data_IF_700593616857
#
_entry.id   IF_700593616857
#
_cell.length_a   1.000
_cell.length_b   1.000
_cell.length_c   1.000
_cell.angle_alpha   90.00
_cell.angle_beta   90.00
_cell.angle_gamma   90.00
#
_symmetry.space_group_name_H-M   'P 1'
#
loop_
_entity.id
_entity.type
_entity.pdbx_description
1 polymer ?
#
# COMPACT_ATOMS: atom_id res chain seq x y z
N UNK A 1 -13.90 19.91 -16.61
CA UNK A 1 -12.29 19.84 -16.34
C UNK A 1 -12.07 18.32 -16.28
N UNK A 2 -11.45 17.81 -17.35
CA UNK A 2 -10.79 16.40 -16.98
C UNK A 2 -10.06 16.13 -16.07
N UNK A 3 -10.51 15.55 -15.06
CA UNK A 3 -9.71 14.91 -13.61
C UNK A 3 -8.54 14.33 -14.31
N UNK A 4 -7.25 14.38 -14.17
CA UNK A 4 -6.03 13.78 -14.28
C UNK A 4 -6.12 12.15 -14.23
N UNK A 5 -5.55 11.20 -14.99
CA UNK A 5 -5.78 9.76 -14.41
C UNK A 5 -5.27 9.55 -12.73
N UNK A 6 -5.38 8.20 -12.43
CA UNK A 6 -5.10 7.95 -11.07
C UNK A 6 -3.23 7.96 -11.10
N UNK A 7 -3.55 7.06 -12.13
CA UNK A 7 -2.31 6.34 -12.32
C UNK A 7 -1.98 6.75 -14.12
N UNK A 8 -0.32 7.39 -14.39
CA UNK A 8 -0.26 7.12 -16.07
C UNK A 8 1.23 7.01 -16.27
N UNK A 9 1.47 5.98 -16.37
CA UNK A 9 2.99 5.27 -16.97
C UNK A 9 3.37 5.11 -18.80
N UNK A 10 4.10 6.09 -19.18
CA UNK A 10 4.38 6.04 -20.51
C UNK A 10 6.17 5.41 -20.50
N UNK A 11 6.55 4.96 -21.59
CA UNK A 11 7.67 4.18 -22.02
C UNK A 11 8.43 3.78 -20.75
N UNK A 12 7.74 3.31 -19.94
CA UNK A 12 8.58 2.85 -18.43
C UNK A 12 9.37 1.33 -18.91
N UNK A 13 10.32 1.46 -18.75
CA UNK A 13 11.67 0.36 -18.40
C UNK A 13 11.88 0.01 -17.18
N UNK A 14 11.39 -0.73 -16.61
CA UNK A 14 12.04 -1.13 -15.14
C UNK A 14 12.92 -2.71 -14.89
N UNK A 15 13.65 -2.75 -14.02
CA UNK A 15 14.61 -4.04 -13.58
C UNK A 15 14.18 -3.88 -12.23
N UNK A 16 14.26 -5.40 -12.16
CA UNK A 16 14.78 -5.79 -10.86
C UNK A 16 16.17 -7.01 -11.05
N UNK A 17 16.79 -6.41 -9.82
CA UNK A 17 18.20 -6.63 -10.17
C UNK A 17 18.71 -6.76 -11.37
N UNK A 18 19.44 -7.77 -12.09
CA UNK A 18 19.78 -7.99 -13.35
C UNK A 18 18.28 -8.26 -14.73
N UNK A 19 17.45 -8.41 -14.47
CA UNK A 19 16.80 -8.74 -14.86
C UNK A 19 15.29 -7.40 -15.24
N UNK A 20 15.39 -7.51 -16.79
CA UNK A 20 14.51 -6.64 -16.97
C UNK A 20 13.03 -7.04 -17.11
N UNK A 21 12.49 -6.61 -16.42
CA UNK A 21 10.81 -7.02 -15.74
C UNK A 21 9.88 -6.12 -17.04
N UNK A 22 10.07 -4.89 -17.14
CA UNK A 22 9.38 -4.07 -18.59
C UNK A 22 10.04 -3.66 -19.45
N UNK A 23 9.79 -3.80 -20.33
CA UNK A 23 10.21 -2.82 -21.46
C UNK A 23 9.06 -1.96 -22.07
N UNK A 24 9.59 -0.13 -22.06
CA UNK A 24 8.76 0.95 -22.68
C UNK A 24 6.98 0.37 -22.10
N UNK A 25 6.97 0.04 -21.30
CA UNK A 25 5.43 0.21 -20.57
C UNK A 25 4.84 0.92 -20.48
N UNK A 26 3.40 1.26 -20.87
CA UNK A 26 2.46 2.52 -21.18
C UNK A 26 1.38 1.53 -20.69
N UNK A 27 0.53 2.39 -19.21
CA UNK A 27 -0.66 2.35 -18.76
C UNK A 27 -0.98 3.65 -18.29
N UNK A 28 -2.51 3.91 -18.28
CA UNK A 28 -3.66 4.74 -18.13
C UNK A 28 -4.02 4.14 -17.04
N UNK A 29 -4.63 4.39 -15.87
CA UNK A 29 -5.57 4.18 -15.11
C UNK A 29 -6.50 5.24 -14.60
N UNK A 30 -7.51 5.49 -15.42
CA UNK A 30 -8.32 6.51 -14.67
C UNK A 30 -8.84 6.66 -13.02
N UNK A 31 -9.36 7.53 -12.34
CA UNK A 31 -10.28 8.18 -11.49
C UNK A 31 -11.34 7.13 -11.16
N UNK A 32 -11.52 6.23 -9.84
CA UNK A 32 -12.75 5.26 -9.91
C UNK A 32 -12.59 4.15 -11.39
N UNK A 33 -11.79 3.56 -11.48
CA UNK A 33 -11.26 2.59 -12.76
C UNK A 33 -11.19 1.44 -11.25
N UNK A 34 -11.80 0.36 -11.70
CA UNK A 34 -11.55 -1.23 -11.25
C UNK A 34 -10.51 -2.06 -12.16
N UNK A 35 -9.27 -2.28 -11.68
CA UNK A 35 -8.62 -2.77 -12.93
C UNK A 35 -7.54 -3.64 -12.14
N UNK A 36 -8.02 -4.94 -13.42
CA UNK A 36 -7.46 -6.20 -12.44
C UNK A 36 -6.32 -6.68 -13.60
N UNK A 37 -4.99 -6.88 -12.65
CA UNK A 37 -3.81 -6.96 -13.92
C UNK A 37 -3.87 -8.62 -13.61
N UNK A 38 -3.63 -9.28 -14.95
CA UNK A 38 -4.06 -10.99 -15.56
C UNK A 38 -2.49 -11.30 -15.61
N UNK A 39 -1.90 -12.51 -15.43
CA UNK A 39 -0.87 -12.90 -15.88
C UNK A 39 -0.13 -14.27 -15.54
N UNK A 40 0.44 -14.90 -16.03
CA UNK A 40 1.12 -15.72 -14.88
C UNK A 40 1.96 -15.53 -13.95
N UNK A 41 2.82 -16.42 -13.16
CA UNK A 41 4.02 -16.43 -12.55
C UNK A 41 5.14 -15.57 -13.14
N UNK A 42 5.68 -14.58 -12.42
CA UNK A 42 6.86 -14.31 -13.26
C UNK A 42 6.55 -12.76 -14.30
N UNK A 43 5.42 -12.77 -14.43
CA UNK A 43 5.33 -11.85 -15.81
C UNK A 43 5.15 -10.35 -15.07
N UNK A 44 5.13 -9.73 -13.96
CA UNK A 44 5.88 -8.31 -13.55
C UNK A 44 4.86 -7.86 -12.50
N UNK A 45 3.84 -8.27 -12.07
CA UNK A 45 2.33 -8.36 -11.84
C UNK A 45 2.75 -7.32 -9.98
N UNK A 46 3.43 -8.33 -9.65
CA UNK A 46 4.07 -7.70 -7.93
C UNK A 46 5.34 -6.35 -8.26
N UNK A 47 5.88 -6.37 -9.67
CA UNK A 47 6.95 -5.30 -10.00
C UNK A 47 5.98 -3.96 -10.28
N UNK A 48 4.84 -4.39 -10.71
CA UNK A 48 4.06 -2.95 -11.48
C UNK A 48 3.82 -2.33 -9.87
N UNK A 49 3.02 -3.11 -8.96
CA UNK A 49 2.32 -2.84 -8.20
C UNK A 49 3.84 -1.95 -6.72
N UNK A 50 5.19 -2.22 -6.98
CA UNK A 50 6.03 -1.53 -6.65
C UNK A 50 6.71 -0.01 -7.49
N UNK A 51 6.57 -0.62 -8.52
CA UNK A 51 6.91 0.85 -9.37
C UNK A 51 5.85 1.83 -9.19
N UNK A 52 4.28 1.77 -8.89
CA UNK A 52 3.56 2.54 -8.46
C UNK A 52 3.94 2.83 -7.00
N UNK A 53 4.06 1.94 -6.26
CA UNK A 53 4.35 2.05 -4.69
C UNK A 53 5.91 3.02 -4.10
N UNK A 54 6.65 3.52 -5.54
CA UNK A 54 7.77 4.22 -5.64
C UNK A 54 8.86 3.20 -4.90
N UNK A 55 8.85 1.87 -4.61
CA UNK A 55 9.88 0.88 -3.87
C UNK A 55 10.38 0.42 -5.00
N UNK A 56 10.11 0.53 -6.30
CA UNK A 56 11.26 0.77 -7.66
C UNK A 56 10.60 1.47 -8.70
N UNK A 57 12.12 2.75 -9.39
CA UNK A 57 12.22 3.40 -10.42
C UNK A 57 12.35 3.10 -11.47
N UNK A 58 12.14 2.97 -12.62
CA UNK A 58 11.97 2.94 -14.24
C UNK A 58 13.69 3.70 -14.27
N UNK A 59 14.03 3.30 -15.85
CA UNK A 59 14.87 3.49 -16.20
C UNK A 59 14.89 5.27 -16.38
N UNK A 60 15.55 6.22 -16.16
CA UNK A 60 15.66 7.50 -16.58
C UNK A 60 16.02 7.69 -17.76
N UNK A 61 14.73 8.11 -18.28
CA UNK A 61 14.43 9.01 -20.45
C UNK A 61 13.95 9.82 -20.24
N UNK A 62 14.15 11.07 -20.73
CA UNK A 62 13.37 11.76 -21.38
C UNK A 62 11.70 11.43 -21.56
N UNK A 63 11.67 10.73 -22.68
CA UNK A 63 10.16 9.77 -22.85
C UNK A 63 9.80 9.19 -22.21
N UNK A 64 10.23 8.91 -20.99
CA UNK A 64 9.47 8.44 -19.51
C UNK A 64 9.06 8.83 -18.57
N UNK A 65 7.67 8.56 -18.07
CA UNK A 65 7.36 9.38 -17.29
C UNK A 65 6.23 8.34 -16.44
N UNK A 66 6.41 8.46 -14.90
CA UNK A 66 5.54 7.83 -13.60
C UNK A 66 4.47 9.05 -13.25
N UNK A 67 3.38 9.45 -13.38
CA UNK A 67 2.93 10.04 -12.80
C UNK A 67 1.57 9.43 -11.74
N UNK A 68 1.61 9.44 -10.61
CA UNK A 68 -0.05 9.02 -9.99
C UNK A 68 -0.43 10.42 -9.05
N UNK A 69 -1.65 10.39 -8.89
CA UNK A 69 -2.87 11.68 -8.92
C UNK A 69 -2.39 12.84 -9.58
N UNK A 70 -1.92 12.76 -11.12
CA UNK A 70 -1.16 14.21 -11.65
C UNK A 70 0.32 14.72 -11.19
N UNK A 71 0.62 14.09 -10.40
CA UNK A 71 2.04 14.24 -10.21
C UNK A 71 3.27 13.12 -10.40
N UNK A 72 4.38 14.00 -10.64
CA UNK A 72 5.63 12.84 -11.36
C UNK A 72 6.39 13.06 -10.12
N UNK A 73 6.38 13.63 -8.91
CA UNK A 73 7.19 13.37 -7.86
C UNK A 73 6.50 13.46 -6.84
N UNK A 74 6.87 12.65 -5.78
CA UNK A 74 6.28 12.47 -4.88
C UNK A 74 7.45 12.69 -3.63
N UNK A 75 7.20 12.91 -2.52
CA UNK A 75 7.54 12.08 -1.03
C UNK A 75 7.05 10.55 -0.48
N UNK A 76 7.46 9.86 -0.55
CA UNK A 76 7.26 8.77 -0.61
C UNK A 76 6.16 7.99 0.55
N UNK A 77 6.42 9.02 1.85
CA UNK A 77 5.61 8.94 2.83
C UNK A 77 4.49 9.48 2.41
N UNK A 78 4.30 11.01 1.79
CA UNK A 78 3.01 11.36 1.63
C UNK A 78 2.18 10.38 0.49
N UNK A 79 2.60 10.06 -0.46
CA UNK A 79 2.21 8.96 -1.95
C UNK A 79 1.82 7.98 -0.40
N UNK A 80 2.25 7.04 0.53
CA UNK A 80 1.86 5.94 0.72
C UNK A 80 0.40 6.14 1.70
N UNK A 81 0.28 7.74 1.92
CA UNK A 81 -0.91 8.24 2.76
C UNK A 81 -1.85 8.13 1.74
N UNK A 82 -1.73 8.21 0.66
CA UNK A 82 -2.77 8.31 -0.65
C UNK A 82 -3.13 6.77 -1.02
N UNK A 83 -2.56 5.68 -0.85
CA UNK A 83 -2.41 4.75 -1.47
C UNK A 83 -2.48 3.57 -0.11
N UNK A 84 -3.48 2.75 -0.24
CA UNK A 84 -3.88 1.62 0.59
C UNK A 84 -3.44 0.05 -0.02
N UNK A 85 -2.14 -0.11 0.14
CA UNK A 85 -1.19 -1.74 0.02
C UNK A 85 -1.40 -2.88 0.77
N UNK A 86 -2.12 -3.72 0.09
CA UNK A 86 -2.40 -4.96 0.74
C UNK A 86 -1.39 -6.05 0.03
N UNK A 87 -0.37 -6.63 0.27
CA UNK A 87 0.97 -7.71 0.08
C UNK A 87 1.08 -8.75 0.77
N UNK A 88 1.44 -9.89 0.29
CA UNK A 88 1.48 -11.39 1.02
C UNK A 88 3.63 -10.53 1.52
N UNK A 89 3.97 -9.65 1.34
CA UNK A 89 5.35 -9.29 2.03
C UNK A 89 5.06 -8.84 2.98
N UNK A 90 4.32 -8.04 3.02
CA UNK A 90 3.42 -6.86 4.13
C UNK A 90 2.93 -8.14 5.42
N UNK A 91 2.37 -9.08 5.07
CA UNK A 91 1.78 -10.29 5.97
C UNK A 91 2.98 -10.95 6.38
N UNK A 92 3.79 -11.21 5.72
CA UNK A 92 5.44 -11.96 6.22
C UNK A 92 6.23 -10.84 7.21
N UNK A 93 6.11 -9.52 6.99
CA UNK A 93 6.77 -8.75 7.28
C UNK A 93 6.47 -8.06 8.73
N UNK A 94 5.00 -8.36 9.25
CA UNK A 94 4.85 -7.51 10.18
C UNK A 94 5.60 -8.48 11.65
N UNK A 95 5.51 -7.92 12.58
CA UNK A 95 6.02 -8.29 14.33
C UNK A 95 4.76 -9.30 14.62
N UNK A 96 5.07 -10.29 14.98
CA UNK A 96 4.44 -11.55 15.07
C UNK A 96 3.48 -11.16 17.03
N UNK A 97 4.48 -10.52 17.66
CA UNK A 97 3.84 -10.12 18.66
C UNK A 97 3.04 -8.47 18.71
N UNK A 98 2.85 -7.92 17.82
CA UNK A 98 2.15 -6.49 17.74
C UNK A 98 0.97 -6.76 17.87
N UNK A 99 0.03 -5.81 18.61
CA UNK A 99 -1.28 -6.17 19.09
C UNK A 99 -2.16 -5.69 17.50
N UNK A 100 -3.05 -6.33 17.37
CA UNK A 100 -4.20 -5.75 16.18
C UNK A 100 -4.55 -4.82 15.88
N UNK A 101 -4.90 -4.06 16.68
CA UNK A 101 -4.72 -2.48 17.20
C UNK A 101 -3.57 -1.78 16.79
N UNK A 102 -2.29 -1.82 17.45
CA UNK A 102 -0.87 -1.33 17.03
C UNK A 102 -1.07 -1.06 15.89
N UNK A 103 -1.01 -2.34 15.22
CA UNK A 103 -0.90 -3.16 13.74
C UNK A 103 -1.66 -2.43 12.63
N UNK A 104 -2.84 -2.06 13.07
CA UNK A 104 -3.97 -1.54 12.24
C UNK A 104 -3.53 0.28 12.34
N UNK A 105 -3.18 0.33 13.52
CA UNK A 105 -2.23 2.25 13.74
C UNK A 105 -1.32 2.70 12.80
N UNK A 106 -0.24 1.57 12.59
CA UNK A 106 0.36 1.58 11.78
C UNK A 106 0.35 1.60 10.41
N UNK A 107 -0.42 2.02 10.26
CA UNK A 107 -1.23 1.64 8.49
C UNK A 107 -1.15 3.36 8.41
N UNK A 108 -1.01 4.76 9.47
CA UNK A 108 -1.44 5.90 9.34
C UNK A 108 0.53 6.02 9.11
N UNK A 109 1.16 5.52 9.67
CA UNK A 109 2.84 6.03 9.48
C UNK A 109 3.30 5.16 8.41
N UNK A 110 2.97 4.39 7.57
CA UNK A 110 3.01 3.43 6.75
C UNK A 110 4.25 2.60 7.10
N UNK A 111 4.30 1.97 8.46
CA UNK A 111 5.37 1.33 9.28
C UNK A 111 4.61 -0.18 9.22
N UNK A 112 5.85 -0.72 9.81
CA UNK A 112 5.52 -2.38 9.61
C UNK A 112 5.85 -3.04 11.48
N UNK A 113 4.66 -1.89 11.95
CA UNK A 113 4.41 -1.68 13.15
C UNK A 113 4.36 -0.59 14.00
N UNK A 114 3.94 -0.13 15.21
CA UNK A 114 3.89 0.88 15.97
C UNK A 114 5.36 1.04 16.78
N UNK A 115 6.47 1.46 16.46
CA UNK A 115 7.41 1.59 17.28
C UNK A 115 7.37 2.73 18.75
N UNK A 116 8.17 2.07 19.66
CA UNK A 116 8.13 2.94 21.19
C UNK A 116 8.49 5.10 20.62
N UNK A 117 8.39 5.31 19.80
CA UNK A 117 8.58 6.48 19.44
C UNK A 117 7.18 6.89 18.48
N UNK A 118 6.88 5.73 17.92
CA UNK A 118 5.51 6.33 17.04
C UNK A 118 4.75 6.27 18.23
N UNK A 119 3.94 5.09 18.83
CA UNK A 119 3.26 5.31 20.10
C UNK A 119 2.98 7.20 20.98
N UNK A 120 3.91 7.80 20.57
CA UNK A 120 3.52 8.81 21.38
C UNK A 120 3.23 9.70 20.54
N UNK A 121 3.14 9.73 19.13
CA UNK A 121 2.90 10.68 18.31
C UNK A 121 1.21 9.98 17.52
N UNK A 122 0.95 9.16 18.14
CA UNK A 122 -0.64 8.62 17.74
C UNK A 122 -1.30 9.56 18.63
N UNK A 123 -2.52 9.76 17.98
CA UNK A 123 -3.46 10.60 18.13
C UNK A 123 -4.78 10.15 18.26
N UNK A 124 -5.54 10.95 19.39
CA UNK A 124 -6.90 9.96 19.64
C UNK A 124 -7.71 9.78 19.05
N UNK A 125 -7.77 10.72 17.87
CA UNK A 125 -8.59 10.48 16.37
C UNK A 125 -7.91 9.64 15.90
N UNK A 126 -6.58 8.93 15.61
CA UNK A 126 -6.28 8.09 15.17
C UNK A 126 -6.65 6.24 15.63
N UNK A 127 -6.62 6.22 16.88
CA UNK A 127 -7.62 4.93 17.59
C UNK A 127 -8.46 4.84 17.46
N UNK A 128 -9.47 5.90 17.17
CA UNK A 128 -10.92 6.10 17.37
C UNK A 128 -11.21 5.39 15.86
N UNK A 129 -10.73 5.91 14.68
CA UNK A 129 -10.78 5.40 13.40
C UNK A 129 -10.33 4.07 13.18
N UNK A 130 -8.98 3.97 14.14
CA UNK A 130 -8.79 2.12 13.78
C UNK A 130 -9.97 1.62 14.46
N UNK A 131 -10.15 2.16 15.07
CA UNK A 131 -11.23 0.92 16.29
C UNK A 131 -12.71 1.07 15.43
N UNK A 132 -12.99 2.16 14.52
CA UNK A 132 -14.10 1.92 13.42
C UNK A 132 -14.01 1.06 12.27
N UNK A 133 -12.49 0.99 11.90
CA UNK A 133 -12.21 0.44 10.48
C UNK A 133 -12.34 -1.13 11.39
N UNK A 134 -11.85 -1.63 12.57
CA UNK A 134 -11.84 -3.02 13.13
C UNK A 134 -13.28 -3.55 12.84
N UNK A 135 -14.15 -2.58 13.77
CA UNK A 135 -15.56 -3.21 14.18
C UNK A 135 -16.45 -3.22 12.38
N UNK A 136 -15.85 -2.16 11.40
CA UNK A 136 -16.39 -2.71 10.06
C UNK A 136 -16.25 -3.73 9.43
N UNK A 137 -14.84 -4.26 9.60
CA UNK A 137 -14.18 -5.71 9.27
C UNK A 137 -14.29 -6.90 10.11
N UNK A 138 -15.29 -6.65 10.77
CA UNK A 138 -15.71 -7.68 11.69
C UNK A 138 -14.80 -8.52 12.56
N UNK A 139 -13.74 -7.55 13.31
CA UNK A 139 -12.30 -7.62 14.00
C UNK A 139 -12.11 -7.10 15.49
N UNK A 140 -13.89 -7.09 15.89
CA UNK A 140 -14.37 -6.62 16.99
C UNK A 140 -13.75 -7.43 17.85
N UNK A 141 -13.73 -7.10 19.78
CA UNK A 141 -12.77 -7.79 20.68
C UNK A 141 -11.35 -8.15 19.88
N UNK A 142 -10.54 -7.72 19.01
CA UNK A 142 -9.16 -8.70 18.55
C UNK A 142 -8.84 -7.88 19.19
N UNK A 143 -8.40 -6.01 19.42
CA UNK A 143 -7.60 -5.40 19.88
C UNK A 143 -6.49 -5.46 20.06
N UNK A 144 -6.48 -6.50 21.49
CA UNK A 144 -5.36 -6.88 22.16
C UNK A 144 -4.87 -8.21 22.20
N UNK A 145 -5.03 -8.54 21.01
CA UNK A 145 -4.93 -10.06 20.41
C UNK A 145 -3.75 -9.84 19.59
N UNK A 146 -2.50 -10.58 19.81
CA UNK A 146 -1.34 -10.88 19.09
C UNK A 146 -1.57 -11.19 17.10
N UNK A 147 -1.30 -10.66 16.43
CA UNK A 147 -1.36 -10.65 14.74
C UNK A 147 -1.21 -12.71 14.72
N UNK A 148 -0.01 -13.19 15.79
CA UNK A 148 0.45 -14.22 15.12
C UNK A 148 -0.73 -15.42 15.27
N UNK A 149 -1.99 -14.74 16.48
CA UNK A 149 -2.62 -15.78 17.14
C UNK A 149 -4.56 -15.23 16.00
N UNK A 150 -4.04 -15.07 14.88
CA UNK A 150 -5.38 -14.44 14.08
C UNK A 150 -4.80 -15.46 12.87
N UNK A 151 -6.49 -15.94 12.77
CA UNK A 151 -6.28 -17.15 11.36
C UNK A 151 -6.38 -16.78 10.53
N UNK A 152 -5.76 -17.23 9.08
CA UNK A 152 -5.46 -16.62 7.71
C UNK A 152 -6.77 -15.55 7.28
N UNK A 153 -7.45 -15.84 7.65
CA UNK A 153 -9.12 -14.56 7.17
C UNK A 153 -8.84 -13.83 8.12
N UNK A 154 -8.51 -13.96 9.06
CA UNK A 154 -8.88 -12.67 10.22
C UNK A 154 -7.21 -11.80 10.07
N UNK A 155 -6.39 -12.09 9.24
CA UNK A 155 -5.19 -11.42 9.07
C UNK A 155 -5.15 -11.01 8.02
N UNK A 156 -5.66 -11.46 6.87
CA UNK A 156 -6.22 -10.78 5.55
C UNK A 156 -7.23 -9.41 5.71
N UNK A 157 -8.19 -9.71 6.93
CA UNK A 157 -9.41 -8.57 6.99
C UNK A 157 -8.06 -7.47 7.81
N UNK A 158 -7.60 -7.84 8.57
CA UNK A 158 -6.05 -6.95 9.40
C UNK A 158 -5.75 -6.61 8.36
N UNK A 159 -4.95 -6.51 7.40
CA UNK A 159 -4.32 -6.19 6.24
C UNK A 159 -5.07 -5.23 5.77
N UNK A 160 -6.01 -5.80 5.58
CA UNK A 160 -7.12 -4.69 4.47
C UNK A 160 -7.25 -3.32 5.41
N UNK A 161 -7.86 -3.84 6.80
CA UNK A 161 -7.39 -2.75 7.74
C UNK A 161 -6.84 -1.66 7.73
N UNK A 162 -5.26 -2.14 7.87
CA UNK A 162 -4.08 -1.33 8.15
C UNK A 162 -4.47 0.14 6.41
N UNK A 163 -4.78 -0.78 5.26
CA UNK A 163 -4.46 -0.01 4.35
C UNK A 163 -5.36 0.64 4.11
N UNK A 164 -6.85 0.80 5.14
CA UNK A 164 -7.79 1.47 4.73
C UNK A 164 -7.99 2.42 5.83
N UNK A 165 -7.41 2.72 7.19
CA UNK A 165 -7.15 3.46 8.23
C UNK A 165 -6.80 5.14 8.28
N UNK A 166 -5.98 4.91 7.09
CA UNK A 166 -5.20 6.38 6.66
C UNK A 166 -6.62 7.18 5.59
N UNK A 167 -7.27 6.71 5.07
CA UNK A 167 -8.65 7.00 4.33
C UNK A 167 -7.98 6.73 2.76
N UNK A 168 -7.57 6.17 2.24
CA UNK A 168 -6.46 6.12 1.05
C UNK A 168 -7.54 6.75 -0.22
N UNK A 169 -6.97 7.45 -1.20
CA UNK A 169 -7.61 7.94 -2.68
C UNK A 169 -7.97 6.56 -3.42
N UNK A 170 -6.93 5.66 -3.48
CA UNK A 170 -6.76 4.10 -3.77
C UNK A 170 -6.58 3.37 -2.87
#
# INVERSE_FOLDING_TARGET
MNEPPLIEIRNATVWRGSTRVFRDLSLTIRQHERVAVLGPNGSGKTTLLKTINRELYPVARDDSLIRILGRDRWNVWDLRKHIGLVSEDLQVGFMPTASVLEAIVSGFFSSIGVHRQLREQVEPGQLQRATDVMGALGLDGLSDREYRTLSTGQQRRFLLGRALVHDPDT
#
